data_IF_676411340042
#
_entry.id   IF_676411340042
#
_cell.length_a   1.000
_cell.length_b   1.000
_cell.length_c   1.000
_cell.angle_alpha   90.00
_cell.angle_beta   90.00
_cell.angle_gamma   90.00
#
_symmetry.space_group_name_H-M   'P 1'
#
loop_
_entity.id
_entity.type
_entity.pdbx_description
1 polymer ?
#
# COMPACT_ATOMS: atom_id res chain seq x y z
N UNK A 1 -2.40 -33.16 -72.90
CA UNK A 1 -1.33 -32.09 -72.63
C UNK A 1 -2.26 -30.87 -72.01
N UNK A 2 -1.80 -31.57 -70.56
CA UNK A 2 -2.64 -30.59 -69.38
C UNK A 2 -1.61 -29.93 -68.63
N UNK A 3 -1.49 -28.80 -68.27
CA UNK A 3 -0.71 -27.90 -68.00
C UNK A 3 -1.20 -27.44 -66.33
N UNK A 4 -0.66 -27.89 -65.41
CA UNK A 4 -1.05 -27.96 -63.89
C UNK A 4 -0.22 -26.19 -63.66
N UNK A 5 -1.52 -25.52 -62.67
CA UNK A 5 -0.73 -24.42 -62.41
C UNK A 5 -0.31 -24.32 -61.13
N UNK A 6 0.97 -24.12 -60.47
CA UNK A 6 1.26 -23.52 -59.56
C UNK A 6 0.88 -22.92 -58.47
N UNK A 7 0.69 -23.38 -57.35
CA UNK A 7 0.22 -22.23 -56.06
C UNK A 7 1.14 -22.13 -55.20
N UNK A 8 1.69 -20.61 -54.91
CA UNK A 8 2.64 -20.93 -54.42
C UNK A 8 2.34 -21.32 -52.84
N UNK A 9 3.06 -22.29 -52.18
CA UNK A 9 3.14 -22.88 -50.84
C UNK A 9 3.52 -21.91 -49.59
N UNK A 10 3.36 -20.94 -49.61
CA UNK A 10 3.68 -19.66 -48.24
C UNK A 10 2.71 -18.69 -48.00
N UNK A 11 1.22 -19.24 -48.28
CA UNK A 11 0.24 -18.41 -47.53
C UNK A 11 -0.45 -19.64 -47.09
N UNK A 12 -0.26 -20.78 -46.86
CA UNK A 12 -0.95 -21.64 -45.77
C UNK A 12 -0.47 -21.72 -44.39
N UNK A 13 1.21 -20.94 -44.15
CA UNK A 13 1.57 -21.14 -42.67
C UNK A 13 1.31 -19.64 -42.30
N UNK A 14 0.39 -18.86 -41.92
CA UNK A 14 -0.08 -18.24 -41.19
C UNK A 14 -1.81 -17.88 -40.79
N UNK A 15 -2.36 -19.01 -41.39
CA UNK A 15 -3.59 -19.71 -40.60
C UNK A 15 -3.62 -20.58 -39.39
N UNK A 16 -2.19 -21.23 -39.64
CA UNK A 16 -2.63 -22.23 -38.36
C UNK A 16 -1.93 -21.73 -37.25
N UNK A 17 -1.19 -20.47 -37.01
CA UNK A 17 -0.98 -19.93 -35.99
C UNK A 17 -1.97 -19.45 -35.02
N UNK A 18 -3.12 -19.13 -35.76
CA UNK A 18 -4.38 -18.19 -35.10
C UNK A 18 -5.27 -18.96 -34.66
N UNK A 19 -5.27 -20.32 -34.74
CA UNK A 19 -6.42 -21.14 -34.68
C UNK A 19 -5.74 -22.21 -33.34
N UNK A 20 -4.36 -22.06 -32.84
CA UNK A 20 -4.18 -22.58 -31.43
C UNK A 20 -4.00 -21.66 -30.53
N UNK A 21 -4.13 -19.98 -30.98
CA UNK A 21 -4.06 -19.88 -29.13
C UNK A 21 -5.58 -19.52 -28.66
N UNK A 22 -6.70 -20.06 -29.01
CA UNK A 22 -8.13 -19.64 -28.82
C UNK A 22 -8.45 -20.85 -27.90
N UNK A 23 -7.50 -21.85 -28.06
CA UNK A 23 -7.94 -23.09 -26.64
C UNK A 23 -7.72 -23.02 -25.41
N UNK A 24 -6.69 -22.26 -25.16
CA UNK A 24 -5.45 -22.07 -23.93
C UNK A 24 -6.53 -21.03 -22.97
N UNK A 25 -7.39 -20.53 -23.29
CA UNK A 25 -7.90 -19.57 -22.03
C UNK A 25 -9.09 -19.87 -21.19
N UNK A 26 -9.57 -21.31 -21.56
CA UNK A 26 -10.83 -21.63 -20.40
C UNK A 26 -10.26 -22.46 -19.15
N UNK A 27 -8.92 -22.56 -18.58
CA UNK A 27 -8.90 -23.06 -17.36
C UNK A 27 -8.09 -22.35 -16.50
N UNK A 28 -8.77 -21.40 -15.25
CA UNK A 28 -8.04 -20.68 -14.31
C UNK A 28 -9.00 -19.93 -13.75
N UNK A 29 -10.25 -19.33 -14.05
CA UNK A 29 -11.18 -18.93 -12.97
C UNK A 29 -11.32 -19.74 -11.56
N UNK A 30 -10.09 -19.51 -11.01
CA UNK A 30 -10.42 -19.93 -9.41
C UNK A 30 -10.65 -18.71 -8.90
N UNK A 31 -11.66 -18.67 -8.11
CA UNK A 31 -12.33 -17.70 -7.36
C UNK A 31 -11.38 -17.35 -6.61
N UNK A 32 -10.67 -15.92 -6.35
CA UNK A 32 -9.93 -15.28 -5.53
C UNK A 32 -10.27 -15.36 -4.20
N UNK A 33 -10.14 -16.44 -3.72
CA UNK A 33 -10.01 -16.57 -1.92
C UNK A 33 -10.12 -15.04 -1.20
N UNK A 34 -10.68 -14.50 -1.26
CA UNK A 34 -10.28 -13.09 -0.02
C UNK A 34 -9.89 -13.69 1.35
N UNK A 35 -9.20 -13.26 1.62
CA UNK A 35 -8.13 -14.02 2.78
C UNK A 35 -9.11 -13.31 3.67
N UNK A 36 -10.14 -13.94 4.52
CA UNK A 36 -10.89 -13.56 5.53
C UNK A 36 -9.91 -13.46 6.68
N UNK A 37 -8.77 -12.59 7.19
CA UNK A 37 -8.41 -12.68 8.21
C UNK A 37 -9.02 -12.76 9.25
N UNK A 38 -8.70 -13.68 10.17
CA UNK A 38 -9.72 -14.27 11.36
C UNK A 38 -9.16 -13.32 12.74
N UNK A 39 -8.59 -12.28 12.65
CA UNK A 39 -7.98 -10.92 13.31
C UNK A 39 -9.16 -10.96 14.00
N UNK A 40 -9.82 -10.75 14.96
CA UNK A 40 -10.76 -9.67 15.42
C UNK A 40 -10.28 -8.22 15.34
N UNK A 41 -11.27 -7.68 14.21
CA UNK A 41 -11.19 -6.42 13.90
C UNK A 41 -12.10 -5.59 14.96
N UNK A 42 -10.92 -4.90 15.90
CA UNK A 42 -11.68 -3.68 16.61
C UNK A 42 -11.08 -3.61 18.34
N UNK A 43 -10.06 -4.63 18.88
CA UNK A 43 -10.07 -4.21 20.14
C UNK A 43 -8.21 -4.35 20.71
N UNK A 44 -8.08 -5.26 19.63
CA UNK A 44 -6.43 -5.27 20.11
C UNK A 44 -5.22 -3.80 20.07
N UNK A 45 -4.46 -3.26 21.37
CA UNK A 45 -4.12 -2.80 21.93
C UNK A 45 -2.46 -2.79 21.35
N UNK A 46 -1.77 -2.42 21.75
CA UNK A 46 -0.61 -2.37 21.53
C UNK A 46 0.50 -2.81 22.54
N UNK A 47 1.30 -3.68 23.10
CA UNK A 47 2.20 -3.99 24.16
C UNK A 47 3.46 -4.07 23.59
N UNK A 48 4.62 -4.53 24.29
CA UNK A 48 6.05 -4.54 24.04
C UNK A 48 6.15 -6.17 22.95
N UNK A 49 5.32 -6.70 23.28
CA UNK A 49 5.88 -8.50 22.37
C UNK A 49 4.92 -8.25 20.85
N UNK A 50 3.81 -7.20 20.90
CA UNK A 50 2.82 -7.09 19.70
C UNK A 50 3.28 -5.87 19.23
N UNK A 51 3.70 -4.89 19.68
CA UNK A 51 4.21 -3.88 18.69
C UNK A 51 4.92 -3.37 18.11
N UNK A 52 4.36 -2.97 16.89
CA UNK A 52 5.20 -2.35 15.93
C UNK A 52 5.15 -0.70 15.82
N UNK A 53 6.61 -0.12 15.32
CA UNK A 53 6.30 1.25 15.35
C UNK A 53 6.29 1.84 13.40
N UNK A 54 5.43 2.31 13.34
CA UNK A 54 4.99 2.62 11.96
C UNK A 54 5.37 4.09 11.61
N UNK A 55 6.66 4.54 11.00
CA UNK A 55 6.64 5.76 10.45
C UNK A 55 5.85 5.87 8.90
N UNK A 56 5.21 7.14 8.96
CA UNK A 56 4.13 7.19 7.89
C UNK A 56 4.66 8.80 7.44
N UNK A 57 5.12 8.72 6.01
CA UNK A 57 5.61 10.38 5.24
C UNK A 57 3.66 10.50 4.26
N UNK A 58 3.57 11.56 4.75
CA UNK A 58 2.52 12.13 4.25
C UNK A 58 2.97 13.57 3.44
N UNK A 59 3.44 13.17 2.24
CA UNK A 59 4.27 13.87 1.49
C UNK A 59 3.57 15.00 0.49
N UNK A 60 3.43 16.05 0.82
CA UNK A 60 2.53 17.36 0.28
C UNK A 60 2.97 17.36 -1.15
N UNK A 61 1.42 17.18 -1.88
CA UNK A 61 1.71 17.88 -3.06
C UNK A 61 1.80 19.15 -2.87
N UNK A 62 2.84 19.56 -4.06
CA UNK A 62 3.34 20.94 -4.17
C UNK A 62 2.87 21.51 -5.38
N UNK A 63 2.48 20.59 -6.35
CA UNK A 63 1.85 20.91 -7.96
C UNK A 63 0.30 21.46 -7.21
N UNK A 64 -0.43 21.50 -5.99
CA UNK A 64 -1.66 22.22 -5.96
C UNK A 64 -1.54 23.38 -4.41
N UNK A 65 -2.65 24.11 -4.38
CA UNK A 65 -2.53 25.06 -3.42
C UNK A 65 -2.84 24.50 -2.31
N UNK A 66 -2.19 24.93 -0.93
CA UNK A 66 -2.38 24.30 0.10
C UNK A 66 -4.34 24.35 0.75
N UNK A 67 -4.95 25.45 0.77
CA UNK A 67 -5.88 25.29 1.05
C UNK A 67 -7.12 24.57 -0.30
N UNK A 68 -6.86 23.97 -1.02
CA UNK A 68 -7.53 22.91 -1.61
C UNK A 68 -6.82 21.61 -1.56
N UNK A 69 -5.80 21.47 -0.75
CA UNK A 69 -5.52 20.06 -0.42
C UNK A 69 -6.15 20.22 1.37
N UNK A 70 -6.31 20.85 2.01
CA UNK A 70 -7.18 20.94 3.07
C UNK A 70 -8.20 21.37 3.23
N UNK A 71 -8.99 21.27 2.03
CA UNK A 71 -10.59 21.51 1.86
C UNK A 71 -11.07 19.74 1.24
N UNK A 72 -9.91 19.55 0.39
CA UNK A 72 -10.29 18.11 0.15
C UNK A 72 -9.87 16.64 1.46
N UNK A 73 -9.25 16.96 2.26
CA UNK A 73 -8.90 16.67 3.67
C UNK A 73 -9.81 16.63 4.35
N UNK A 74 -10.82 17.52 4.48
CA UNK A 74 -11.69 18.08 5.10
C UNK A 74 -12.95 17.45 4.69
N UNK A 75 -13.30 17.53 3.41
CA UNK A 75 -13.80 16.29 2.89
C UNK A 75 -13.97 14.55 3.02
N UNK A 76 -12.88 14.37 3.05
CA UNK A 76 -12.77 12.90 2.81
C UNK A 76 -12.49 12.27 4.12
N UNK A 77 -12.64 13.44 5.55
CA UNK A 77 -12.71 12.83 7.03
C UNK A 77 -11.30 12.52 7.25
N UNK A 78 -10.35 12.90 6.91
CA UNK A 78 -9.14 12.61 7.39
C UNK A 78 -8.70 12.68 9.14
N UNK A 79 -9.04 13.81 9.16
CA UNK A 79 -8.74 14.26 10.42
C UNK A 79 -10.22 13.21 11.66
N UNK A 80 -10.89 12.80 11.26
CA UNK A 80 -11.78 12.34 11.87
C UNK A 80 -11.87 11.16 11.93
N UNK A 81 -11.14 10.03 11.02
CA UNK A 81 -10.77 8.62 10.80
C UNK A 81 -9.08 8.41 11.84
N UNK A 82 -8.59 9.32 10.97
CA UNK A 82 -7.08 9.06 11.44
C UNK A 82 -6.86 9.74 12.78
N UNK A 83 -5.73 8.90 13.53
CA UNK A 83 -5.36 7.33 13.39
C UNK A 83 -6.88 7.07 14.15
N UNK A 84 -6.92 5.15 13.09
CA UNK A 84 -8.05 4.64 13.53
C UNK A 84 -7.93 4.49 14.95
N UNK A 85 -9.01 4.02 16.19
CA UNK A 85 -8.91 3.46 17.60
C UNK A 85 -7.82 2.40 17.72
N UNK A 86 -7.44 2.25 19.00
CA UNK A 86 -6.70 1.59 19.47
C UNK A 86 -4.57 1.54 18.86
N UNK A 87 -4.62 2.77 18.07
CA UNK A 87 -3.65 2.78 17.69
C UNK A 87 -2.90 4.56 18.40
N UNK A 88 -1.77 4.39 18.36
CA UNK A 88 -0.78 5.35 19.65
C UNK A 88 0.16 6.27 18.39
N UNK A 89 -0.29 7.82 18.43
CA UNK A 89 0.49 8.72 17.93
C UNK A 89 1.46 8.97 18.83
N UNK A 90 2.86 8.71 18.48
CA UNK A 90 3.85 8.81 19.20
C UNK A 90 4.50 10.01 18.68
N UNK A 91 4.90 10.35 17.51
CA UNK A 91 5.08 11.87 17.37
C UNK A 91 4.17 12.04 16.12
N UNK A 92 4.03 13.34 15.74
CA UNK A 92 3.63 13.79 14.58
C UNK A 92 4.15 15.39 13.86
N UNK A 93 4.99 15.71 13.41
CA UNK A 93 5.49 16.79 12.82
C UNK A 93 5.52 16.77 11.40
N UNK A 94 6.06 18.54 11.26
CA UNK A 94 5.72 18.99 9.76
C UNK A 94 7.14 19.03 9.04
N UNK A 95 7.53 18.42 8.81
CA UNK A 95 9.06 17.82 7.96
C UNK A 95 8.74 19.18 6.85
N UNK A 96 9.59 20.27 7.28
CA UNK A 96 9.73 21.48 5.83
C UNK A 96 10.11 20.54 4.48
N UNK A 97 9.62 21.10 3.32
CA UNK A 97 10.10 19.91 2.16
C UNK A 97 9.53 18.58 1.47
N UNK A 98 9.17 17.91 2.59
CA UNK A 98 8.33 16.58 2.79
C UNK A 98 6.93 16.85 3.07
N UNK A 99 6.26 17.19 3.73
CA UNK A 99 5.01 16.98 4.65
C UNK A 99 5.35 16.73 5.60
N UNK A 100 4.14 15.52 6.00
CA UNK A 100 3.56 15.50 7.51
C UNK A 100 4.67 14.19 7.85
N UNK A 101 5.19 13.93 8.84
CA UNK A 101 6.21 12.73 9.45
C UNK A 101 5.21 12.13 10.44
N UNK A 102 4.53 11.09 10.60
CA UNK A 102 3.79 10.65 11.98
C UNK A 102 4.54 9.56 12.57
N UNK A 103 4.65 9.37 13.18
CA UNK A 103 4.96 7.82 14.05
C UNK A 103 3.73 7.18 14.86
N UNK A 104 3.63 5.96 14.64
CA UNK A 104 2.48 5.05 15.45
C UNK A 104 2.79 4.17 16.03
N UNK A 105 2.08 3.87 16.85
CA UNK A 105 2.29 2.72 17.96
C UNK A 105 1.44 1.94 17.71
N UNK A 106 1.52 0.79 17.23
CA UNK A 106 0.42 -0.63 16.84
C UNK A 106 0.91 -1.61 17.22
N UNK A 107 -0.01 -2.91 17.48
CA UNK A 107 -0.03 -3.83 16.96
C UNK A 107 -0.11 -4.52 15.44
N UNK A 108 0.35 -5.49 15.21
CA UNK A 108 0.58 -6.01 13.54
C UNK A 108 -0.76 -5.81 13.06
N UNK A 109 -1.43 -6.63 13.70
CA UNK A 109 -2.72 -6.81 13.56
C UNK A 109 -3.55 -5.84 12.41
N UNK A 110 -3.43 -4.81 13.38
CA UNK A 110 -4.00 -3.22 13.32
C UNK A 110 -3.91 -2.65 11.75
N UNK A 111 -2.74 -2.82 11.18
CA UNK A 111 -1.64 -2.59 9.94
C UNK A 111 -2.76 -2.34 8.89
N UNK A 112 -3.88 -3.77 8.83
CA UNK A 112 -4.54 -3.09 7.66
C UNK A 112 -5.27 -1.72 7.51
N UNK A 113 -6.02 -1.95 8.56
CA UNK A 113 -7.31 -0.48 8.94
C UNK A 113 -6.18 0.66 9.20
N UNK A 114 -4.85 0.83 9.64
CA UNK A 114 -4.39 1.56 9.36
C UNK A 114 -4.30 2.16 7.92
N UNK A 115 -3.72 1.49 6.97
CA UNK A 115 -3.73 1.59 5.38
C UNK A 115 -4.84 2.08 5.13
N UNK A 116 -6.06 1.18 5.51
CA UNK A 116 -7.10 1.61 4.79
C UNK A 116 -7.92 3.04 5.48
N UNK A 117 -7.65 3.78 6.15
CA UNK A 117 -7.75 5.02 6.69
C UNK A 117 -6.82 5.93 5.41
N UNK A 118 -5.47 5.40 5.54
CA UNK A 118 -5.08 6.29 4.68
C UNK A 118 -5.18 6.61 3.13
N UNK A 119 -5.77 5.50 2.91
CA UNK A 119 -6.25 4.96 1.63
C UNK A 119 -7.50 5.97 1.39
N UNK A 120 -8.52 5.83 2.38
CA UNK A 120 -10.03 5.97 1.97
C UNK A 120 -9.62 7.88 2.10
N UNK A 121 -8.57 8.36 3.06
CA UNK A 121 -9.11 10.22 3.70
C UNK A 121 -7.43 11.42 3.56
N UNK A 122 -6.56 10.28 3.37
CA UNK A 122 -5.43 11.10 2.77
C UNK A 122 -4.73 11.16 1.12
N UNK A 123 -5.27 9.87 0.84
CA UNK A 123 -4.85 9.65 -1.45
C UNK A 123 -5.61 10.85 -1.75
N UNK A 124 -4.58 11.43 -2.04
CA UNK A 124 -4.76 12.48 -3.33
C UNK A 124 -4.54 14.01 -2.69
N UNK A 125 -4.71 14.15 -1.50
CA UNK A 125 -4.23 15.36 -0.68
C UNK A 125 -2.38 15.21 -0.75
N UNK A 126 -1.93 13.51 -0.34
CA UNK A 126 -0.91 13.39 0.19
C UNK A 126 -0.36 12.05 -0.51
N UNK A 127 0.85 12.32 -1.17
CA UNK A 127 1.87 11.18 -1.41
C UNK A 127 2.56 10.23 -0.13
N UNK A 128 1.95 8.89 0.16
CA UNK A 128 2.26 8.00 1.06
C UNK A 128 3.51 7.53 0.95
N UNK A 129 4.50 7.26 2.42
CA UNK A 129 5.22 6.25 2.18
C UNK A 129 5.71 5.69 3.53
N UNK A 130 5.69 4.19 3.70
CA UNK A 130 5.08 3.46 4.93
C UNK A 130 6.79 2.47 5.34
N UNK A 131 7.08 2.72 6.93
CA UNK A 131 8.27 2.34 7.33
C UNK A 131 7.99 1.81 8.57
N UNK A 132 7.40 0.87 8.49
CA UNK A 132 7.58 -0.22 9.57
C UNK A 132 8.93 -0.38 10.25
N UNK A 133 8.74 -0.40 11.75
CA UNK A 133 10.02 -0.49 12.41
C UNK A 133 9.75 -1.20 14.07
N UNK A 134 11.15 -1.17 14.86
CA UNK A 134 10.87 -1.65 15.63
C UNK A 134 11.47 -0.35 16.83
N UNK A 135 11.33 -0.88 18.12
CA UNK A 135 12.27 0.60 18.56
C UNK A 135 13.26 -0.05 19.57
N UNK A 136 14.20 0.13 18.83
CA UNK A 136 16.02 0.37 19.08
C UNK A 136 16.62 1.51 20.32
N UNK A 137 15.90 2.43 20.65
CA UNK A 137 16.00 3.40 21.59
C UNK A 137 16.58 2.81 22.89
N UNK A 138 16.35 2.39 23.65
CA UNK A 138 16.78 1.83 25.10
C UNK A 138 18.15 1.11 24.51
N UNK A 139 18.42 0.14 23.73
CA UNK A 139 19.38 -0.87 23.20
C UNK A 139 20.20 0.40 22.98
N UNK A 140 20.62 1.19 21.63
CA UNK A 140 21.20 2.03 21.33
C UNK A 140 21.68 3.34 22.17
N UNK A 141 20.65 3.41 23.13
CA UNK A 141 21.36 4.75 24.42
C UNK A 141 21.87 4.02 25.15
N UNK A 142 21.65 2.44 25.34
CA UNK A 142 22.64 1.57 26.50
C UNK A 142 24.31 1.53 25.98
N UNK A 143 24.15 1.10 24.10
CA UNK A 143 25.19 0.50 23.72
C UNK A 143 26.21 1.91 23.58
N UNK A 144 25.77 3.52 23.43
CA UNK A 144 26.12 4.35 23.58
C UNK A 144 27.35 5.14 24.59
N UNK A 145 26.33 4.32 26.14
CA UNK A 145 26.56 5.29 27.07
C UNK A 145 27.93 4.03 27.57
N UNK A 146 27.86 2.74 27.21
CA UNK A 146 29.20 1.56 27.13
C UNK A 146 30.29 2.20 26.44
N UNK A 147 29.72 2.74 25.48
CA UNK A 147 31.33 3.04 24.54
C UNK A 147 31.67 4.69 24.94
N UNK A 148 31.39 5.32 26.03
CA UNK A 148 32.17 6.53 26.49
C UNK A 148 33.39 6.23 27.47
#
# INVERSE_FOLDING_TARGET
>A
MTAIPHFPLRTLAIAAVLAAAAAAAAIGSAPACGQTSTVPAGSASATPDNAVLLTVFLKHDQSRPLAELNAQLARQGFYKAFPPPGVEVVSWTVAMGIGQVVVLRLPVSRLREVNRVLEDTAWGAYRTEFYPTYDYKAIGLAEHEQAK
#
